data_IF_333468201654
#
_entry.id   IF_333468201654
#
_cell.length_a   1.000
_cell.length_b   1.000
_cell.length_c   1.000
_cell.angle_alpha   90.00
_cell.angle_beta   90.00
_cell.angle_gamma   90.00
#
_symmetry.space_group_name_H-M   'P 1'
#
loop_
_entity.id
_entity.type
_entity.pdbx_description
1 polymer ?
#
# COMPACT_ATOMS: atom_id res chain seq x y z
N UNK A 1 -16.96 -8.45 -2.96
CA UNK A 1 -15.76 -7.70 -2.17
C UNK A 1 -15.86 -9.15 -1.89
N UNK A 2 -14.23 -10.23 -2.15
CA UNK A 2 -14.27 -11.25 -2.07
C UNK A 2 -12.99 -11.04 -0.08
N UNK A 3 -13.87 -11.76 1.41
CA UNK A 3 -13.40 -11.12 2.43
C UNK A 3 -11.30 -11.02 2.02
N UNK A 4 -11.14 -11.93 1.23
CA UNK A 4 -9.40 -11.91 1.01
C UNK A 4 -8.41 -10.63 1.06
N UNK A 5 -9.37 -9.91 0.12
CA UNK A 5 -8.57 -8.68 -0.47
C UNK A 5 -8.12 -7.29 0.88
N UNK A 6 -9.21 -7.34 1.83
CA UNK A 6 -8.79 -6.92 3.07
C UNK A 6 -7.22 -7.28 4.09
N UNK A 7 -7.39 -8.88 3.98
CA UNK A 7 -6.50 -9.43 4.51
C UNK A 7 -5.01 -9.58 3.95
N UNK A 8 -5.29 -9.78 2.21
CA UNK A 8 -4.22 -9.96 1.81
C UNK A 8 -3.50 -7.92 1.72
N UNK A 9 -4.20 -6.98 1.87
CA UNK A 9 -3.58 -5.88 1.82
C UNK A 9 -3.27 -5.65 3.17
N UNK A 10 -3.34 -6.06 4.19
CA UNK A 10 -3.36 -6.12 5.65
C UNK A 10 -1.69 -6.72 5.86
N UNK A 11 -1.65 -7.41 5.18
CA UNK A 11 -0.68 -8.54 5.31
C UNK A 11 0.59 -7.72 4.16
N UNK A 12 0.42 -7.45 2.86
CA UNK A 12 1.16 -6.82 2.39
C UNK A 12 1.52 -5.31 3.02
N UNK A 13 0.69 -4.18 3.43
CA UNK A 13 0.74 -3.12 4.43
C UNK A 13 1.91 -3.50 5.32
N UNK A 14 1.82 -4.53 5.77
CA UNK A 14 3.22 -4.80 7.25
C UNK A 14 4.35 -5.14 6.63
N UNK A 15 4.37 -5.93 5.59
CA UNK A 15 5.58 -6.10 4.70
C UNK A 15 6.28 -5.02 4.13
N UNK A 16 5.37 -4.22 3.47
CA UNK A 16 5.64 -2.95 3.09
C UNK A 16 6.42 -1.82 4.04
N UNK A 17 5.79 -1.83 5.32
CA UNK A 17 6.27 -1.24 6.51
C UNK A 17 7.45 -1.34 6.84
N UNK A 18 7.89 -2.72 7.20
CA UNK A 18 9.13 -3.69 7.12
C UNK A 18 10.63 -3.22 6.07
N UNK A 19 10.00 -3.51 4.92
CA UNK A 19 10.68 -3.52 3.76
C UNK A 19 11.08 -2.18 3.47
N UNK A 20 10.27 -0.76 3.79
CA UNK A 20 10.42 0.71 3.46
C UNK A 20 10.95 0.98 4.66
N UNK A 21 10.44 0.96 5.78
CA UNK A 21 10.67 1.98 7.08
C UNK A 21 11.68 0.79 8.41
N UNK A 22 11.64 -0.34 7.88
CA UNK A 22 12.42 -1.14 8.86
C UNK A 22 11.66 -1.10 9.90
N UNK A 23 10.12 -1.10 10.41
CA UNK A 23 9.29 -0.89 11.30
C UNK A 23 7.72 -2.13 11.12
N UNK A 24 7.39 -2.76 12.35
CA UNK A 24 6.49 -3.30 12.02
C UNK A 24 5.01 -2.60 12.60
N UNK A 25 4.34 -2.06 11.62
CA UNK A 25 3.30 -1.73 11.87
C UNK A 25 2.61 -2.23 13.02
N UNK A 26 1.77 -1.11 13.76
CA UNK A 26 0.38 -1.88 14.97
C UNK A 26 -0.73 -1.97 13.99
N UNK A 27 -1.17 -3.00 13.97
CA UNK A 27 -2.20 -3.20 12.96
C UNK A 27 -3.71 -3.48 13.93
N UNK A 28 -4.80 -2.74 13.95
CA UNK A 28 -5.82 -2.84 14.87
C UNK A 28 -6.40 -3.29 14.47
N UNK A 29 -6.70 -4.58 14.75
CA UNK A 29 -7.82 -5.36 14.58
C UNK A 29 -9.26 -4.88 14.43
N UNK A 30 -10.10 -5.13 13.41
CA UNK A 30 -11.69 -4.56 13.40
C UNK A 30 -11.12 -3.44 12.44
N UNK A 31 -10.61 -2.36 13.73
CA UNK A 31 -11.00 -1.17 12.96
C UNK A 31 -10.11 -0.83 11.89
N UNK A 32 -8.39 -1.33 11.30
CA UNK A 32 -7.87 -1.36 10.35
C UNK A 32 -8.61 -2.09 9.28
N UNK A 33 -9.13 -3.45 9.32
CA UNK A 33 -10.33 -3.97 8.47
C UNK A 33 -11.03 -3.24 7.91
N UNK A 34 -12.14 -2.21 8.72
CA UNK A 34 -13.66 -1.50 8.21
C UNK A 34 -12.63 -0.34 7.41
N UNK A 35 -11.63 0.21 7.94
CA UNK A 35 -10.88 1.30 6.85
C UNK A 35 -10.45 0.90 5.53
N UNK A 36 -9.54 -0.25 4.95
CA UNK A 36 -8.92 -1.22 4.46
C UNK A 36 -10.71 -1.54 3.14
N UNK A 37 -11.98 -1.84 4.07
CA UNK A 37 -12.70 -2.34 3.60
C UNK A 37 -13.37 -1.44 2.66
N UNK A 38 -13.79 0.25 3.37
CA UNK A 38 -14.28 1.43 2.62
C UNK A 38 -13.36 1.74 1.90
N UNK A 39 -11.43 1.86 1.57
CA UNK A 39 -11.04 2.14 0.41
C UNK A 39 -10.53 1.28 -0.46
N UNK A 40 -10.96 -0.10 -0.15
CA UNK A 40 -11.32 -1.04 -1.29
C UNK A 40 -12.72 -0.54 -1.89
N UNK A 41 -13.55 -0.40 -1.43
CA UNK A 41 -14.75 0.33 -2.29
C UNK A 41 -14.68 1.29 -3.34
N UNK A 42 -13.36 2.03 -3.29
CA UNK A 42 -12.77 2.98 -3.90
C UNK A 42 -11.80 2.59 -5.14
N UNK A 43 -11.32 1.86 -4.53
CA UNK A 43 -10.13 1.44 -4.97
C UNK A 43 -9.83 -0.11 -5.14
N UNK A 44 -9.07 -0.47 -6.18
CA UNK A 44 -8.47 -1.53 -6.25
C UNK A 44 -6.94 -1.85 -5.52
N UNK A 45 -7.10 -3.47 -4.81
CA UNK A 45 -6.17 -3.97 -3.80
C UNK A 45 -4.88 -3.49 -4.17
N UNK A 46 -4.41 -3.42 -5.80
CA UNK A 46 -2.70 -3.05 -6.62
C UNK A 46 -2.90 -1.84 -6.11
N UNK A 47 -4.11 -0.82 -6.17
CA UNK A 47 -4.09 0.85 -6.08
C UNK A 47 -3.67 1.19 -4.89
N UNK A 48 -4.40 0.49 -3.77
CA UNK A 48 -4.32 0.40 -2.52
C UNK A 48 -2.86 -0.24 -1.79
N UNK A 49 -2.05 -1.04 -2.48
CA UNK A 49 -0.63 -1.59 -2.17
C UNK A 49 -0.12 -0.30 -2.51
N UNK A 50 0.07 0.03 -3.77
CA UNK A 50 0.59 1.32 -4.78
C UNK A 50 0.97 2.46 -3.47
N UNK A 51 -0.31 2.96 -3.03
CA UNK A 51 -0.28 4.33 -2.32
C UNK A 51 0.46 4.14 -0.97
N UNK A 52 0.10 2.76 -0.70
CA UNK A 52 0.78 2.30 0.90
C UNK A 52 2.25 2.42 1.10
N UNK A 53 2.65 1.67 -0.41
CA UNK A 53 4.58 2.01 -0.90
C UNK A 53 4.39 3.81 -1.44
N UNK A 54 4.19 4.29 -1.98
CA UNK A 54 3.83 5.84 -1.48
C UNK A 54 4.30 6.30 -0.59
N UNK A 55 3.44 6.05 0.24
CA UNK A 55 2.84 6.61 1.81
C UNK A 55 4.45 6.11 2.42
N UNK A 56 4.07 4.98 2.76
CA UNK A 56 5.74 4.31 3.45
C UNK A 56 6.78 5.18 2.90
N UNK A 57 7.42 5.57 1.53
CA UNK A 57 8.21 6.17 1.15
C UNK A 57 8.21 7.58 1.23
N UNK A 58 7.49 8.28 1.16
CA UNK A 58 7.08 9.80 1.02
C UNK A 58 6.84 10.77 2.12
N UNK A 59 6.21 10.02 3.09
CA UNK A 59 5.15 10.36 4.17
C UNK A 59 5.99 9.88 5.52
N UNK A 60 7.37 10.10 5.76
CA UNK A 60 8.17 9.20 6.79
C UNK A 60 7.86 9.88 8.03
N UNK A 61 7.38 11.27 8.29
CA UNK A 61 7.25 11.80 9.25
C UNK A 61 5.84 11.59 9.72
N UNK A 62 4.91 10.73 9.28
CA UNK A 62 3.50 10.47 9.57
C UNK A 62 4.07 8.88 10.24
N UNK A 63 3.09 8.30 10.87
CA UNK A 63 3.26 6.91 11.58
C UNK A 63 3.23 5.97 10.90
N UNK A 64 3.73 4.94 10.50
CA UNK A 64 3.24 3.95 9.47
C UNK A 64 2.00 2.86 9.59
N UNK A 65 0.93 3.40 9.63
CA UNK A 65 -0.47 3.21 10.49
C UNK A 65 -0.99 3.30 9.37
N UNK A 66 -2.35 2.15 9.25
CA UNK A 66 -3.45 1.95 8.14
C UNK A 66 -4.07 2.95 8.04
N UNK A 67 -4.61 3.45 9.42
CA UNK A 67 -5.47 4.42 9.93
C UNK A 67 -4.83 5.65 9.76
N UNK A 68 -3.77 5.81 9.68
CA UNK A 68 -3.41 7.43 9.38
C UNK A 68 -2.76 7.16 7.39
N UNK A 69 -2.68 6.67 7.01
CA UNK A 69 -2.38 6.59 5.53
C UNK A 69 -3.75 6.42 5.28
N UNK A 70 -4.98 5.79 5.77
CA UNK A 70 -6.67 6.23 5.26
C UNK A 70 -7.16 7.04 6.06
N UNK A 71 -6.55 8.53 6.61
CA UNK A 71 -7.03 9.10 7.26
C UNK A 71 -7.66 10.19 5.83
N UNK A 72 -8.90 10.76 6.47
CA UNK A 72 -9.14 11.64 5.38
C UNK A 72 -8.95 12.57 4.33
N UNK A 73 -7.53 13.71 5.46
CA UNK A 73 -6.96 14.29 4.87
C UNK A 73 -5.91 13.89 3.64
N UNK A 74 -5.22 12.66 4.02
CA UNK A 74 -4.04 12.21 3.34
C UNK A 74 -5.33 10.90 2.04
N UNK A 75 -6.02 10.84 2.33
CA UNK A 75 -7.09 10.06 0.98
C UNK A 75 -7.51 11.41 -0.01
N UNK A 76 -7.91 12.78 0.80
CA UNK A 76 -8.11 13.75 0.28
C UNK A 76 -7.17 14.09 -0.94
N UNK A 77 -5.66 14.01 -0.21
CA UNK A 77 -4.76 14.15 -1.33
C UNK A 77 -4.52 13.77 -2.33
N UNK A 78 -4.79 12.85 -1.99
CA UNK A 78 -4.48 10.91 -2.69
C UNK A 78 -5.32 11.22 -4.16
N UNK A 79 -7.09 11.25 -3.67
CA UNK A 79 -7.91 11.73 -4.66
C UNK A 79 -7.56 13.24 -5.69
N UNK A 80 -7.10 14.20 -4.97
CA UNK A 80 -6.39 15.21 -5.62
C UNK A 80 -5.46 14.57 -6.58
N UNK A 81 -4.07 14.25 -6.30
CA UNK A 81 -3.07 13.87 -6.71
C UNK A 81 -3.46 12.52 -7.78
N UNK A 82 -4.50 11.76 -7.96
CA UNK A 82 -4.60 10.69 -9.03
C UNK A 82 -5.17 11.13 -10.28
N UNK A 83 -6.27 12.26 -9.94
CA UNK A 83 -6.55 12.79 -10.97
C UNK A 83 -5.73 13.43 -12.36
N UNK A 84 -4.04 13.26 -11.79
CA UNK A 84 -3.01 13.64 -12.67
C UNK A 84 -2.39 12.53 -13.02
N UNK A 85 -2.13 12.16 -14.32
CA UNK A 85 -1.47 11.15 -15.05
C UNK A 85 0.16 11.09 -14.59
N UNK A 86 0.46 12.25 -14.01
CA UNK A 86 2.19 12.20 -14.05
C UNK A 86 2.49 11.90 -12.24
N UNK A 87 1.32 11.45 -11.13
CA UNK A 87 1.33 10.91 -10.30
C UNK A 87 1.04 9.15 -10.10
N UNK A 88 0.56 9.00 -11.23
CA UNK A 88 0.54 7.47 -11.85
C UNK A 88 1.46 6.97 -11.80
N UNK A 89 2.40 7.46 -12.95
CA UNK A 89 4.22 7.71 -12.86
C UNK A 89 4.98 7.36 -11.69
N UNK A 90 4.68 8.24 -11.10
CA UNK A 90 5.72 8.31 -9.54
C UNK A 90 4.92 7.11 -8.82
N UNK A 91 4.08 6.71 -8.52
CA UNK A 91 3.75 5.53 -7.87
C UNK A 91 4.14 4.16 -8.65
N UNK A 92 4.16 4.58 -9.99
CA UNK A 92 4.59 2.75 -10.66
C UNK A 92 6.41 2.75 -10.11
N UNK A 93 6.81 4.29 -10.25
CA UNK A 93 8.17 4.12 -10.20
C UNK A 93 8.67 3.92 -9.07
N UNK A 94 8.14 4.34 -7.65
CA UNK A 94 8.50 4.11 -6.14
C UNK A 94 8.10 2.54 -6.04
N UNK A 95 6.95 2.05 -6.80
CA UNK A 95 6.47 0.83 -6.43
C UNK A 95 7.44 -0.05 -6.79
N UNK A 96 8.15 0.14 -8.19
CA UNK A 96 9.43 -0.73 -8.90
C UNK A 96 10.19 -1.21 -7.51
N UNK A 97 10.43 0.50 -7.29
CA UNK A 97 11.91 0.67 -6.50
C UNK A 97 11.65 -0.49 -5.77
N UNK A 98 10.47 -0.25 -5.05
CA UNK A 98 10.67 -1.33 -3.56
C UNK A 98 10.18 -2.87 -3.74
N UNK A 99 9.32 -2.89 -5.18
CA UNK A 99 8.32 -4.64 -5.65
C UNK A 99 9.06 -4.44 -6.57
N UNK A 100 10.59 -4.74 -7.30
CA UNK A 100 10.47 -5.07 -8.43
C UNK A 100 9.88 -5.94 -9.24
N UNK A 101 8.79 -5.67 -10.43
CA UNK A 101 8.97 -7.01 -10.91
C UNK A 101 8.96 -8.34 -11.17
N UNK A 102 10.93 -8.37 -10.94
CA UNK A 102 11.66 -8.79 -11.66
C UNK A 102 11.95 -10.26 -10.39
N UNK A 103 11.63 -9.81 -9.39
CA UNK A 103 11.70 -11.00 -8.23
C UNK A 103 10.94 -12.07 -8.16
N UNK A 104 9.75 -11.38 -9.07
CA UNK A 104 9.08 -13.02 -9.10
C UNK A 104 10.03 -14.19 -10.33
N UNK A 105 10.20 -13.48 -11.29
CA UNK A 105 10.88 -15.08 -12.26
C UNK A 105 12.09 -15.45 -11.53
N UNK A 106 13.26 -14.54 -10.74
CA UNK A 106 14.07 -15.63 -10.42
C UNK A 106 13.54 -16.30 -8.82
N UNK A 107 11.92 -16.74 -8.32
CA UNK A 107 11.82 -17.56 -7.11
C UNK A 107 11.04 -18.26 -8.62
N UNK A 108 10.21 -18.40 -9.22
CA UNK A 108 9.84 -19.20 -10.26
C UNK A 108 10.77 -20.26 -10.98
N UNK A 109 11.97 -19.58 -11.34
CA UNK A 109 12.85 -19.95 -12.13
C UNK A 109 14.04 -20.58 -10.46
N UNK A 110 13.97 -20.57 -9.67
CA UNK A 110 14.75 -21.71 -8.79
C UNK A 110 14.51 -22.83 -8.16
N UNK A 111 12.99 -22.97 -8.52
CA UNK A 111 12.25 -24.08 -8.78
C UNK A 111 12.61 -25.39 -9.86
N UNK A 112 13.83 -25.13 -10.41
CA UNK A 112 14.41 -26.16 -11.60
C UNK A 112 15.15 -27.05 -10.73
#
# INVERSE_FOLDING_TARGET
MPKNDIKEFIDFFHEASKKIRDVSPKIVRGRDGKLTERALKKFSRTQLEMMAVWFLAKKQKLAPAIGTMLSKALMEELELKLKNHAFWKELDEIYERYFPRQTMLNELFKKK
#
